data_IF_215302810377
#
_entry.id   IF_215302810377
#
_cell.length_a   1.000
_cell.length_b   1.000
_cell.length_c   1.000
_cell.angle_alpha   90.00
_cell.angle_beta   90.00
_cell.angle_gamma   90.00
#
_symmetry.space_group_name_H-M   'P 1'
#
loop_
_entity.id
_entity.type
_entity.pdbx_description
1 polymer ?
#
# COMPACT_ATOMS: atom_id res chain seq x y z
N UNK A 1 -2.64 59.12 42.02
CA UNK A 1 -2.52 59.15 40.69
C UNK A 1 -2.15 57.33 40.62
N UNK A 2 -2.39 56.66 40.02
CA UNK A 2 -2.53 55.62 39.19
C UNK A 2 -2.02 54.27 39.78
N UNK A 3 -2.10 53.30 40.47
CA UNK A 3 -2.27 52.00 40.57
C UNK A 3 -1.98 51.48 39.25
N UNK A 4 -1.39 50.49 38.64
CA UNK A 4 -1.61 49.55 37.24
C UNK A 4 -0.80 48.17 37.80
N UNK A 5 -1.72 47.27 38.30
CA UNK A 5 -1.85 45.85 38.52
C UNK A 5 -2.29 45.17 36.83
N UNK A 6 -1.50 44.72 36.13
CA UNK A 6 -1.91 44.03 34.77
C UNK A 6 -1.86 42.32 35.26
N UNK A 7 -2.19 41.55 35.95
CA UNK A 7 -2.23 40.11 35.78
C UNK A 7 -2.91 40.00 33.85
N UNK A 8 -2.40 39.01 33.37
CA UNK A 8 -2.67 38.21 32.20
C UNK A 8 -2.49 37.00 32.34
N UNK A 9 -3.78 36.51 32.70
CA UNK A 9 -4.22 34.91 32.25
C UNK A 9 -4.44 34.12 31.40
N UNK A 10 -3.43 33.40 31.16
CA UNK A 10 -3.20 32.33 30.03
C UNK A 10 -4.18 30.85 30.07
N UNK A 11 -5.78 31.34 29.90
CA UNK A 11 -6.64 29.99 29.96
C UNK A 11 -6.46 29.92 28.19
N UNK A 12 -5.93 29.02 28.22
CA UNK A 12 -5.61 27.89 27.20
C UNK A 12 -7.01 26.91 27.02
N UNK A 13 -8.47 27.00 26.44
CA UNK A 13 -9.27 26.38 26.20
C UNK A 13 -9.15 25.08 25.11
N UNK A 14 -8.28 24.02 26.03
CA UNK A 14 -8.44 22.62 25.60
C UNK A 14 -9.95 22.68 25.12
N UNK A 15 -10.72 22.86 24.19
CA UNK A 15 -11.51 21.99 23.62
C UNK A 15 -11.82 20.67 24.15
N UNK A 16 -13.08 19.71 24.87
CA UNK A 16 -12.65 18.36 25.24
C UNK A 16 -12.80 17.50 23.76
N UNK A 17 -11.72 17.00 23.95
CA UNK A 17 -11.58 15.77 22.54
C UNK A 17 -12.22 15.22 22.53
N UNK A 18 -12.99 15.00 21.23
CA UNK A 18 -14.08 13.62 21.19
C UNK A 18 -13.26 12.84 21.28
N UNK A 19 -13.96 11.88 21.77
CA UNK A 19 -14.13 9.88 21.76
C UNK A 19 -13.41 9.61 19.98
N UNK A 20 -12.38 8.88 19.93
CA UNK A 20 -12.10 8.38 18.77
C UNK A 20 -13.76 7.40 18.58
N UNK A 21 -14.24 7.40 17.05
CA UNK A 21 -14.79 7.21 16.22
C UNK A 21 -14.52 4.98 15.63
N UNK A 22 -13.20 5.12 16.44
CA UNK A 22 -12.88 3.77 16.10
C UNK A 22 -12.15 3.62 16.84
N UNK A 23 -11.54 2.53 18.12
CA UNK A 23 -10.59 2.51 18.78
C UNK A 23 -9.69 1.68 17.99
N UNK A 24 -8.15 2.40 17.81
CA UNK A 24 -7.29 1.66 17.36
C UNK A 24 -6.90 0.49 18.14
N UNK A 25 -6.81 -0.82 17.95
CA UNK A 25 -6.62 -1.98 18.44
C UNK A 25 -4.74 -2.52 18.20
N UNK A 26 -4.25 -2.99 19.30
CA UNK A 26 -3.38 -3.67 19.14
C UNK A 26 -3.40 -5.02 19.34
N UNK A 27 -4.45 -5.11 18.98
CA UNK A 27 -4.95 -6.91 19.30
C UNK A 27 -5.73 -7.29 18.35
N UNK A 28 -5.98 -8.64 18.39
CA UNK A 28 -6.92 -9.50 17.68
C UNK A 28 -8.61 -9.31 17.79
N UNK A 29 -9.21 -9.28 16.66
CA UNK A 29 -10.64 -8.88 16.67
C UNK A 29 -11.34 -10.25 16.77
N UNK A 30 -12.23 -10.72 16.84
CA UNK A 30 -13.13 -11.99 16.89
C UNK A 30 -13.05 -12.76 15.37
N UNK A 31 -13.34 -13.84 15.11
CA UNK A 31 -12.50 -14.30 13.38
C UNK A 31 -13.73 -13.74 12.84
N UNK A 32 -13.52 -13.53 11.36
CA UNK A 32 -14.12 -12.75 10.28
C UNK A 32 -15.28 -13.43 9.95
N UNK A 33 -16.77 -13.15 10.47
CA UNK A 33 -17.74 -13.81 9.52
C UNK A 33 -17.48 -13.40 7.88
N UNK A 34 -18.29 -14.13 6.95
CA UNK A 34 -17.92 -13.66 6.03
C UNK A 34 -18.50 -12.23 5.36
N UNK A 35 -17.29 -11.79 4.84
CA UNK A 35 -18.39 -10.17 4.16
C UNK A 35 -19.20 -10.14 3.37
N UNK A 36 -20.28 -10.77 3.33
CA UNK A 36 -21.33 -10.53 2.58
C UNK A 36 -22.44 -9.14 2.36
N UNK A 37 -21.75 -8.23 3.82
CA UNK A 37 -22.24 -6.84 3.87
C UNK A 37 -20.76 -6.12 2.69
N UNK A 38 -22.09 -5.18 2.55
CA UNK A 38 -21.69 -3.92 1.38
C UNK A 38 -21.97 -2.76 1.71
N UNK A 39 -21.27 -2.03 1.96
CA UNK A 39 -22.12 -0.27 1.53
C UNK A 39 -21.79 -0.11 -0.27
N UNK A 40 -23.01 0.13 -0.53
CA UNK A 40 -23.62 0.12 -1.90
C UNK A 40 -23.98 1.12 -2.41
N UNK A 41 -22.78 2.35 -3.18
CA UNK A 41 -22.88 3.61 -3.54
C UNK A 41 -23.75 4.21 -5.24
N UNK A 42 -24.78 4.36 -5.38
CA UNK A 42 -25.33 4.51 -6.30
C UNK A 42 -25.73 5.87 -7.23
N UNK A 43 -25.90 6.28 -8.35
CA UNK A 43 -25.50 7.22 -8.84
C UNK A 43 -27.13 7.97 -8.52
N UNK A 44 -27.59 9.13 -8.26
CA UNK A 44 -29.15 9.28 -7.88
C UNK A 44 -29.79 9.24 -9.08
N UNK A 45 -29.36 9.99 -10.08
CA UNK A 45 -29.82 10.26 -11.66
C UNK A 45 -30.37 8.77 -12.29
N UNK A 46 -29.21 7.93 -12.45
CA UNK A 46 -28.96 7.07 -13.14
C UNK A 46 -29.96 5.28 -12.56
N UNK A 47 -29.81 5.58 -11.12
CA UNK A 47 -29.79 4.24 -10.18
C UNK A 47 -29.19 3.67 -10.32
N UNK A 48 -27.76 3.84 -11.20
CA UNK A 48 -26.70 2.48 -11.21
C UNK A 48 -25.47 2.57 -9.83
N UNK A 49 -25.27 1.27 -9.87
CA UNK A 49 -24.36 1.09 -9.14
C UNK A 49 -23.34 1.30 -9.22
N UNK A 50 -22.08 2.73 -8.74
CA UNK A 50 -20.55 2.22 -9.24
C UNK A 50 -19.43 2.06 -8.03
N UNK A 51 -19.78 2.03 -7.22
CA UNK A 51 -18.98 1.51 -6.03
C UNK A 51 -19.66 0.79 -4.89
N UNK A 52 -19.02 -0.52 -4.64
CA UNK A 52 -19.46 -1.39 -3.85
C UNK A 52 -18.20 -1.92 -2.76
N UNK A 53 -17.94 -0.73 -1.40
CA UNK A 53 -17.35 -1.41 -0.40
C UNK A 53 -17.59 -2.22 0.71
N UNK A 54 -16.88 -3.75 0.66
CA UNK A 54 -17.05 -4.57 1.68
C UNK A 54 -16.95 -4.21 2.92
N UNK A 55 -17.81 -4.50 4.24
CA UNK A 55 -17.79 -3.76 5.19
C UNK A 55 -17.62 -4.87 6.34
N UNK A 56 -16.95 -4.68 7.58
CA UNK A 56 -16.87 -5.67 8.83
C UNK A 56 -17.17 -4.85 10.12
N UNK A 57 -17.20 -5.41 10.84
CA UNK A 57 -17.44 -4.90 12.19
C UNK A 57 -16.22 -4.29 12.69
N UNK A 58 -16.63 -2.99 12.99
CA UNK A 58 -15.32 -2.13 13.16
C UNK A 58 -15.30 -1.84 14.79
N UNK A 59 -14.26 -1.71 15.82
CA UNK A 59 -14.23 -1.88 17.63
C UNK A 59 -14.30 -0.26 18.02
N UNK A 60 -14.51 -0.16 18.66
CA UNK A 60 -14.89 0.62 19.14
C UNK A 60 -14.71 1.19 20.87
N UNK A 61 -14.43 2.25 20.93
CA UNK A 61 -14.20 3.14 22.11
C UNK A 61 -15.10 1.76 23.39
N UNK A 62 -14.00 1.60 24.06
CA UNK A 62 -14.36 1.01 25.44
C UNK A 62 -13.94 -0.53 25.45
N UNK A 63 -13.47 -0.86 24.18
CA UNK A 63 -13.23 -2.94 23.85
C UNK A 63 -14.81 -2.79 23.42
N UNK A 64 -15.32 -2.44 22.77
CA UNK A 64 -16.76 -2.87 22.46
C UNK A 64 -16.43 -2.97 20.59
N UNK A 65 -17.12 -3.85 20.36
CA UNK A 65 -17.32 -4.41 18.37
C UNK A 65 -18.75 -3.87 17.94
N UNK A 66 -18.12 -2.90 16.71
CA UNK A 66 -19.67 -2.58 16.52
C UNK A 66 -20.76 -3.34 16.05
N UNK A 67 -22.06 -3.38 16.30
CA UNK A 67 -23.36 -4.13 16.06
C UNK A 67 -23.57 -4.89 15.03
N UNK A 68 -23.35 -3.96 14.07
CA UNK A 68 -23.34 -3.70 12.66
C UNK A 68 -21.53 -3.72 12.17
N UNK A 69 -21.89 -4.39 10.60
CA UNK A 69 -20.72 -4.23 9.97
C UNK A 69 -20.41 -3.15 9.25
N UNK A 70 -19.59 -2.05 9.60
CA UNK A 70 -19.54 -0.51 9.07
C UNK A 70 -18.04 -0.19 8.72
N UNK A 71 -18.46 0.81 8.27
CA UNK A 71 -16.93 1.25 7.45
C UNK A 71 -17.08 3.14 8.27
N UNK A 72 -16.13 3.81 8.57
CA UNK A 72 -16.06 5.33 8.23
C UNK A 72 -16.96 5.93 7.62
N UNK A 73 -17.81 6.80 7.59
CA UNK A 73 -18.43 7.53 6.28
C UNK A 73 -17.06 8.82 5.70
N UNK A 74 -16.13 8.72 6.77
CA UNK A 74 -14.88 9.86 5.75
C UNK A 74 -14.42 8.78 4.72
N UNK A 75 -14.37 7.54 5.11
CA UNK A 75 -13.30 6.86 4.10
C UNK A 75 -14.72 6.51 2.25
N UNK A 76 -15.93 6.61 3.25
CA UNK A 76 -16.97 6.41 1.70
C UNK A 76 -16.85 7.64 1.23
N UNK A 77 -17.04 8.76 1.47
CA UNK A 77 -16.82 9.93 0.98
C UNK A 77 -15.72 10.17 0.36
N UNK A 78 -14.68 9.73 0.89
CA UNK A 78 -13.28 9.75 0.07
C UNK A 78 -13.06 8.99 -0.93
N UNK A 79 -13.72 7.70 -1.09
CA UNK A 79 -13.83 6.73 -2.43
C UNK A 79 -14.68 7.49 -3.03
N UNK A 80 -16.18 8.02 -2.85
CA UNK A 80 -16.63 8.09 -4.10
C UNK A 80 -15.95 9.50 -4.25
N UNK A 81 -14.93 10.54 -3.54
CA UNK A 81 -14.56 11.79 -4.35
C UNK A 81 -13.65 11.11 -5.34
N UNK A 82 -12.68 9.98 -5.19
CA UNK A 82 -11.75 9.60 -6.25
C UNK A 82 -12.01 9.36 -7.60
N UNK A 83 -13.72 8.70 -7.55
CA UNK A 83 -14.18 7.92 -8.37
C UNK A 83 -15.09 9.24 -9.36
N UNK A 84 -15.48 10.25 -8.67
CA UNK A 84 -16.27 11.68 -8.95
C UNK A 84 -15.51 12.73 -9.40
N UNK A 85 -14.18 12.61 -8.71
CA UNK A 85 -14.24 14.14 -8.93
C UNK A 85 -14.12 15.31 -8.00
N UNK A 86 -15.43 15.18 -7.24
CA UNK A 86 -16.16 16.07 -6.92
C UNK A 86 -16.77 15.40 -5.62
N UNK A 87 -16.79 16.79 -4.90
CA UNK A 87 -17.18 16.64 -3.47
C UNK A 87 -19.02 16.55 -3.32
N UNK A 88 -19.36 15.51 -2.32
CA UNK A 88 -20.77 15.75 -2.54
C UNK A 88 -21.18 14.91 -0.93
N UNK A 89 -21.74 15.24 -0.70
CA UNK A 89 -22.62 13.86 0.40
C UNK A 89 -23.32 12.83 0.26
N UNK A 90 -23.24 11.40 1.35
CA UNK A 90 -23.97 10.69 1.30
C UNK A 90 -25.23 10.21 1.57
N UNK A 91 -26.51 9.72 1.13
CA UNK A 91 -27.90 9.45 1.30
C UNK A 91 -28.59 8.61 1.31
N UNK A 92 -29.33 8.20 2.34
CA UNK A 92 -30.08 7.11 2.16
C UNK A 92 -31.50 6.62 0.61
N UNK A 93 -31.38 8.01 0.31
CA UNK A 93 -32.42 8.20 -0.63
C UNK A 93 -31.69 8.85 -2.11
N UNK A 94 -32.68 8.88 -3.14
CA UNK A 94 -31.73 9.16 -4.15
C UNK A 94 -32.18 10.71 -4.62
N UNK A 95 -33.09 11.02 -3.66
CA UNK A 95 -34.04 12.44 -3.86
C UNK A 95 -32.86 13.50 -2.59
N UNK A 96 -32.39 13.16 -2.16
CA UNK A 96 -30.71 13.88 -0.95
C UNK A 96 -31.85 14.02 -0.03
N UNK A 97 -33.08 13.62 1.04
CA UNK A 97 -33.60 14.24 1.69
C UNK A 97 -33.27 13.36 3.00
N UNK A 98 -32.45 12.13 3.19
CA UNK A 98 -31.60 11.77 4.35
C UNK A 98 -30.12 11.59 4.14
N UNK A 99 -29.68 12.44 4.73
CA UNK A 99 -28.49 12.76 4.43
C UNK A 99 -27.83 11.63 5.49
N UNK A 100 -26.86 10.91 4.77
CA UNK A 100 -26.14 10.36 6.19
C UNK A 100 -25.03 10.87 7.57
N UNK A 101 -25.74 10.85 8.47
CA UNK A 101 -24.97 11.68 9.59
C UNK A 101 -24.34 10.91 10.57
N UNK A 102 -24.54 9.58 10.59
CA UNK A 102 -23.58 8.96 11.15
C UNK A 102 -22.06 8.76 10.93
N UNK A 103 -21.04 9.06 11.95
CA UNK A 103 -19.71 8.97 11.49
C UNK A 103 -19.38 7.60 10.98
N UNK A 104 -20.43 6.39 11.10
CA UNK A 104 -19.99 4.96 10.82
C UNK A 104 -21.30 4.61 9.47
N UNK A 105 -20.89 4.05 8.52
CA UNK A 105 -21.55 3.45 7.40
C UNK A 105 -22.08 2.21 7.29
N UNK A 106 -22.98 2.13 8.08
CA UNK A 106 -23.21 0.11 7.87
C UNK A 106 -23.84 -0.54 6.49
N UNK A 107 -23.75 -1.54 5.76
CA UNK A 107 -24.05 -2.23 5.37
C UNK A 107 -25.69 -1.77 4.49
N UNK A 108 -25.70 -1.43 3.23
CA UNK A 108 -26.77 -1.07 2.91
C UNK A 108 -26.76 -0.51 1.19
N UNK A 109 -27.80 0.41 0.74
CA UNK A 109 -28.35 1.06 -0.41
C UNK A 109 -27.95 2.54 0.12
N UNK A 110 -26.88 3.21 -0.89
CA UNK A 110 -26.91 4.39 -0.72
C UNK A 110 -26.33 5.46 -1.99
N UNK A 111 -26.83 6.84 -2.11
CA UNK A 111 -26.84 7.54 -3.18
C UNK A 111 -25.82 8.39 -2.59
N UNK A 112 -25.04 8.78 -3.94
CA UNK A 112 -23.76 9.94 -3.85
C UNK A 112 -24.32 11.26 -4.48
N UNK A 113 -24.31 12.15 -3.65
CA UNK A 113 -24.55 13.54 -4.52
C UNK A 113 -23.69 14.42 -4.49
N UNK A 114 -23.44 14.89 -5.66
CA UNK A 114 -22.53 15.90 -5.78
C UNK A 114 -23.10 17.70 -5.86
N UNK A 115 -22.45 18.47 -5.66
CA UNK A 115 -23.17 19.82 -5.85
C UNK A 115 -24.45 20.30 -4.77
N UNK A 116 -24.69 19.56 -4.30
CA UNK A 116 -26.22 19.39 -3.36
C UNK A 116 -26.92 19.32 -4.53
N UNK A 117 -27.35 18.86 -5.41
CA UNK A 117 -28.47 18.21 -6.85
C UNK A 117 -28.17 16.93 -6.62
N UNK A 118 -29.57 16.28 -6.35
CA UNK A 118 -30.03 15.04 -6.84
C UNK A 118 -30.29 14.61 -7.78
N UNK A 119 -30.24 15.42 -9.39
CA UNK A 119 -30.80 15.96 -10.19
C UNK A 119 -29.35 15.78 -11.05
N UNK A 120 -28.05 16.24 -10.31
CA UNK A 120 -27.14 16.06 -11.47
C UNK A 120 -26.85 14.50 -11.85
N UNK A 121 -26.02 14.88 -13.18
CA UNK A 121 -26.29 13.68 -13.98
C UNK A 121 -24.77 13.70 -14.18
N UNK A 122 -23.87 12.95 -13.15
CA UNK A 122 -22.26 13.20 -12.95
C UNK A 122 -21.40 11.93 -13.64
N UNK A 123 -20.69 12.07 -14.23
CA UNK A 123 -19.68 11.33 -14.94
C UNK A 123 -18.56 10.41 -13.72
N UNK A 124 -17.60 9.31 -14.13
CA UNK A 124 -16.80 8.82 -13.09
C UNK A 124 -15.74 8.36 -13.69
N UNK A 125 -14.78 8.23 -12.95
CA UNK A 125 -13.75 7.78 -13.50
C UNK A 125 -13.38 6.46 -13.62
N UNK A 126 -13.34 5.14 -14.46
CA UNK A 126 -13.78 3.73 -14.27
C UNK A 126 -12.50 2.81 -14.19
N UNK A 127 -11.27 3.32 -14.49
CA UNK A 127 -10.29 2.40 -13.25
C UNK A 127 -9.39 3.88 -13.60
N UNK A 128 -7.73 3.06 -12.45
CA UNK A 128 -6.61 3.97 -12.33
C UNK A 128 -5.90 4.63 -13.32
N UNK A 129 -6.44 4.09 -14.02
CA UNK A 129 -5.48 4.28 -15.24
C UNK A 129 -5.96 5.75 -16.54
N UNK A 130 -7.06 5.60 -15.80
CA UNK A 130 -8.09 7.31 -16.47
C UNK A 130 -7.99 8.19 -15.42
N UNK A 131 -7.88 7.46 -14.31
CA UNK A 131 -7.83 8.72 -13.28
C UNK A 131 -6.62 9.32 -13.24
N UNK A 132 -6.78 10.42 -12.87
CA UNK A 132 -6.23 11.79 -12.52
C UNK A 132 -6.35 12.14 -11.40
N UNK A 133 -4.95 12.10 -10.24
CA UNK A 133 -5.20 12.69 -9.01
C UNK A 133 -5.49 13.76 -8.84
N UNK A 134 -5.91 14.29 -8.01
CA UNK A 134 -6.42 15.74 -7.56
C UNK A 134 -5.03 16.25 -7.25
N UNK A 135 -4.80 17.92 -7.25
CA UNK A 135 -3.53 18.40 -6.60
C UNK A 135 -3.52 18.17 -5.07
N UNK A 136 -2.30 18.25 -4.44
CA UNK A 136 -2.18 17.63 -2.95
C UNK A 136 -3.01 19.20 -2.52
N UNK A 137 -3.72 20.20 -2.74
CA UNK A 137 -4.28 21.14 -2.13
C UNK A 137 -5.94 20.28 -2.18
N UNK A 138 -5.62 19.50 -3.10
CA UNK A 138 -7.62 19.77 -2.99
C UNK A 138 -7.68 17.92 -2.47
N UNK A 139 -6.85 17.51 -1.59
CA UNK A 139 -6.53 16.05 -1.41
C UNK A 139 -7.11 16.24 0.00
N UNK A 140 -8.54 15.42 0.59
CA UNK A 140 -9.04 15.97 2.03
C UNK A 140 -7.97 16.40 3.37
N UNK A 141 -7.94 17.04 4.17
CA UNK A 141 -7.09 17.74 5.20
C UNK A 141 -6.87 16.29 6.00
N UNK A 142 -7.71 15.56 6.31
CA UNK A 142 -7.68 14.19 7.34
C UNK A 142 -6.71 13.07 6.64
N UNK A 143 -6.16 12.78 5.47
CA UNK A 143 -4.77 12.04 4.96
C UNK A 143 -3.46 13.30 4.71
N UNK A 144 -3.57 14.18 5.75
CA UNK A 144 -2.26 14.62 6.36
C UNK A 144 -2.08 15.02 7.89
N UNK A 145 -1.42 13.89 8.02
CA UNK A 145 -1.75 13.62 10.35
C UNK A 145 -0.42 15.03 10.48
N UNK A 146 -0.20 14.45 11.88
CA UNK A 146 0.95 14.95 12.10
C UNK A 146 2.18 14.34 11.70
N UNK A 147 2.66 13.41 11.68
CA UNK A 147 3.47 12.77 10.84
C UNK A 147 3.23 12.98 9.37
N UNK A 148 2.26 13.55 8.78
CA UNK A 148 2.46 13.70 7.09
C UNK A 148 1.61 14.94 6.95
N UNK A 149 2.44 16.04 7.66
CA UNK A 149 1.84 17.30 7.16
C UNK A 149 1.47 17.86 6.01
N UNK A 150 0.23 18.34 5.56
CA UNK A 150 0.36 19.16 4.08
C UNK A 150 1.16 20.10 3.91
N UNK A 151 1.78 21.21 4.58
CA UNK A 151 2.82 21.36 4.57
C UNK A 151 4.00 21.29 5.99
N UNK A 152 4.88 21.06 5.46
CA UNK A 152 6.20 20.55 6.46
C UNK A 152 6.83 22.02 6.29
N UNK A 153 7.52 22.26 7.21
CA UNK A 153 9.00 23.46 7.48
C UNK A 153 9.94 23.36 6.58
N UNK A 154 10.59 24.22 6.32
CA UNK A 154 11.88 23.71 5.29
C UNK A 154 12.98 23.70 6.40
N UNK A 155 12.60 23.78 8.09
CA UNK A 155 13.48 23.76 8.87
C UNK A 155 13.39 21.86 9.57
N UNK A 156 12.48 21.00 9.02
CA UNK A 156 12.32 19.78 9.30
C UNK A 156 13.66 18.82 8.97
N UNK A 157 14.17 18.99 10.37
CA UNK A 157 15.85 18.01 10.07
C UNK A 157 15.47 16.17 9.51
N UNK A 158 14.03 15.56 9.50
CA UNK A 158 13.73 14.62 9.02
C UNK A 158 13.86 14.52 7.23
N UNK A 159 13.70 15.62 6.60
CA UNK A 159 14.76 16.23 5.07
C UNK A 159 16.07 16.59 5.31
N UNK A 160 16.88 16.28 6.33
CA UNK A 160 18.54 16.21 6.65
C UNK A 160 19.10 15.21 6.03
N UNK A 161 19.39 15.46 4.44
CA UNK A 161 20.25 15.33 3.74
C UNK A 161 20.63 13.92 3.96
N UNK A 162 20.35 12.98 4.56
CA UNK A 162 20.93 11.45 4.68
C UNK A 162 20.68 10.47 3.86
N UNK A 163 19.25 11.32 3.37
CA UNK A 163 18.64 9.96 1.97
C UNK A 163 19.25 10.65 0.34
N UNK A 164 19.74 12.00 0.45
CA UNK A 164 20.49 12.09 -0.81
C UNK A 164 21.76 11.85 -1.10
N UNK A 165 22.32 11.26 -0.23
CA UNK A 165 23.89 10.96 -0.33
C UNK A 165 23.95 9.38 -0.90
N UNK A 166 22.40 8.56 -1.03
CA UNK A 166 22.21 7.21 -1.38
C UNK A 166 22.77 7.06 -2.63
N UNK A 167 23.14 6.25 -3.57
CA UNK A 167 22.73 5.74 -4.56
C UNK A 167 21.29 5.26 -4.89
N UNK A 168 21.02 5.71 -6.01
CA UNK A 168 19.54 6.01 -6.25
C UNK A 168 18.69 4.36 -7.14
N UNK A 169 19.70 3.32 -6.94
CA UNK A 169 19.42 2.23 -6.47
C UNK A 169 18.70 1.68 -6.19
N UNK A 170 17.32 0.89 -6.55
CA UNK A 170 16.22 0.25 -5.87
C UNK A 170 16.21 -0.65 -5.08
N UNK A 171 17.17 -1.51 -4.81
CA UNK A 171 17.76 -1.69 -3.83
C UNK A 171 18.53 -1.56 -3.01
N UNK A 172 19.25 -0.66 -2.79
CA UNK A 172 20.01 0.24 -2.02
C UNK A 172 18.53 0.80 -0.96
N UNK A 173 18.23 1.49 -1.56
CA UNK A 173 16.79 2.34 -1.58
C UNK A 173 15.67 1.21 -0.45
N UNK A 174 15.62 -0.10 -0.63
CA UNK A 174 14.65 -0.69 -0.54
C UNK A 174 15.55 -1.26 1.28
N UNK A 175 16.75 -1.72 1.32
CA UNK A 175 18.06 -1.69 2.06
C UNK A 175 17.70 -0.94 3.10
N UNK A 176 17.91 0.04 2.16
CA UNK A 176 17.95 1.65 4.06
C UNK A 176 16.66 1.94 4.23
N UNK A 177 15.79 1.99 3.78
CA UNK A 177 14.00 1.79 4.11
C UNK A 177 13.90 0.58 5.37
N UNK A 178 13.94 -0.65 4.91
CA UNK A 178 14.10 -1.12 5.86
C UNK A 178 15.14 -1.52 7.11
N UNK A 179 16.07 -1.11 6.45
CA UNK A 179 16.78 -0.86 8.31
C UNK A 179 16.75 0.29 9.01
N UNK A 180 16.39 1.49 8.45
CA UNK A 180 15.54 2.87 9.35
C UNK A 180 14.51 2.32 9.98
N UNK A 181 14.03 1.42 9.22
CA UNK A 181 12.53 1.32 10.08
C UNK A 181 12.79 0.21 11.04
N UNK A 182 13.55 -0.56 11.22
CA UNK A 182 13.75 -1.67 11.79
C UNK A 182 12.83 -2.70 11.97
N UNK A 183 11.62 -2.18 12.06
CA UNK A 183 10.27 -3.20 12.30
C UNK A 183 9.00 -3.28 11.19
N UNK A 184 8.29 -4.05 11.01
CA UNK A 184 7.05 -3.87 10.40
C UNK A 184 6.15 -2.87 10.83
N UNK A 185 6.13 -1.52 9.85
CA UNK A 185 5.19 -0.22 10.72
C UNK A 185 3.91 -0.72 10.69
N UNK A 186 3.71 -1.90 10.26
CA UNK A 186 1.80 -2.25 10.52
C UNK A 186 1.91 -2.90 11.59
N UNK A 187 2.80 -4.07 12.37
CA UNK A 187 2.70 -5.22 12.99
C UNK A 187 3.31 -5.06 14.07
N UNK A 188 4.77 -4.16 14.25
CA UNK A 188 5.48 -4.47 15.01
C UNK A 188 6.83 -5.28 15.52
N UNK A 189 6.62 -6.66 14.05
CA UNK A 189 7.64 -7.73 14.02
C UNK A 189 8.94 -7.09 13.61
N UNK A 190 9.80 -7.74 14.14
CA UNK A 190 11.17 -7.05 13.59
C UNK A 190 11.75 -8.57 12.78
N UNK A 191 11.37 -9.49 12.37
CA UNK A 191 11.51 -10.28 11.51
C UNK A 191 10.98 -10.87 9.88
N UNK A 192 11.47 -11.26 8.79
CA UNK A 192 10.47 -11.23 7.73
C UNK A 192 10.36 -10.09 6.70
N UNK A 193 10.90 -9.10 7.11
CA UNK A 193 10.51 -7.88 6.93
C UNK A 193 10.91 -7.37 5.35
N UNK A 194 10.10 -6.77 4.48
CA UNK A 194 10.39 -6.20 2.99
C UNK A 194 10.00 -4.82 3.01
N UNK A 195 11.01 -3.92 2.44
CA UNK A 195 10.62 -2.67 1.97
C UNK A 195 9.38 -2.52 0.54
N UNK A 196 8.14 -2.29 0.73
CA UNK A 196 7.41 -2.54 -0.17
C UNK A 196 7.23 -0.94 -0.57
N UNK A 197 6.15 -0.66 -2.01
CA UNK A 197 6.33 0.58 -2.59
C UNK A 197 5.31 0.86 -2.36
N UNK A 198 4.36 1.93 -1.51
CA UNK A 198 3.10 2.55 -1.46
C UNK A 198 2.38 2.81 -2.77
N UNK A 199 2.44 3.08 -3.54
CA UNK A 199 2.19 3.33 -4.99
C UNK A 199 2.90 2.00 -6.34
N UNK A 200 2.18 1.07 -5.92
CA UNK A 200 3.31 -0.13 -6.92
C UNK A 200 4.25 0.48 -8.06
N UNK A 201 5.67 -0.05 -7.80
CA UNK A 201 6.53 -0.10 -8.68
C UNK A 201 6.30 -0.78 -10.17
N UNK A 202 4.99 -1.56 -10.43
CA UNK A 202 4.65 -1.86 -11.53
C UNK A 202 3.51 -0.81 -12.46
N UNK A 203 3.18 0.27 -11.79
CA UNK A 203 2.68 1.66 -11.64
C UNK A 203 3.19 2.94 -12.14
N UNK A 204 5.07 2.45 -12.66
CA UNK A 204 6.05 3.39 -12.88
C UNK A 204 5.51 4.24 -14.19
N UNK A 205 5.20 4.09 -14.77
CA UNK A 205 4.44 5.09 -16.37
C UNK A 205 3.13 5.71 -15.67
N UNK A 206 2.26 5.23 -14.94
CA UNK A 206 1.26 6.05 -13.86
C UNK A 206 1.90 6.99 -13.07
N UNK A 207 2.90 6.81 -12.47
CA UNK A 207 3.83 7.41 -11.47
C UNK A 207 4.15 8.51 -12.27
N UNK A 208 5.27 8.55 -13.21
CA UNK A 208 6.00 9.05 -14.24
C UNK A 208 4.91 10.35 -14.84
N UNK A 209 4.18 9.30 -15.54
CA UNK A 209 3.18 10.33 -16.34
C UNK A 209 2.59 11.13 -15.50
N UNK A 210 1.82 10.93 -14.45
CA UNK A 210 1.24 12.24 -13.65
C UNK A 210 1.87 12.98 -13.11
N UNK A 211 3.20 13.06 -12.74
CA UNK A 211 4.37 13.45 -12.12
C UNK A 211 4.10 13.43 -11.19
N UNK A 212 3.75 12.69 -10.32
CA UNK A 212 3.49 12.34 -8.70
C UNK A 212 4.41 12.93 -7.81
N UNK A 213 5.70 12.99 -8.25
CA UNK A 213 6.56 13.40 -7.29
C UNK A 213 6.72 15.19 -7.10
N UNK A 214 6.07 16.06 -8.16
CA UNK A 214 6.07 17.12 -7.96
C UNK A 214 4.78 17.50 -7.05
N UNK A 215 3.82 16.57 -7.08
CA UNK A 215 3.14 16.81 -6.30
C UNK A 215 3.20 16.54 -4.13
N UNK A 216 4.41 15.68 -4.24
CA UNK A 216 4.94 15.15 -2.50
C UNK A 216 4.97 17.03 -1.98
N UNK A 217 5.44 16.77 -1.14
CA UNK A 217 6.14 18.11 -0.50
C UNK A 217 6.77 18.49 -0.41
N UNK A 218 8.64 17.78 -0.87
CA UNK A 218 9.13 18.29 -1.47
C UNK A 218 9.02 17.88 -3.01
N UNK A 219 9.16 18.74 -3.69
CA UNK A 219 8.62 18.75 -5.31
C UNK A 219 10.11 17.93 -6.45
N UNK A 220 10.66 17.15 -5.58
CA UNK A 220 11.83 16.60 -6.07
C UNK A 220 11.76 15.15 -5.42
N UNK A 221 12.37 14.48 -6.45
CA UNK A 221 12.85 12.64 -5.97
C UNK A 221 13.71 12.69 -4.70
N UNK A 222 13.66 11.70 -3.80
CA UNK A 222 14.73 11.24 -2.72
C UNK A 222 14.60 9.95 -3.35
N UNK A 223 16.17 9.90 -3.39
CA UNK A 223 17.67 10.83 -3.22
C UNK A 223 17.55 11.34 -4.29
N UNK A 224 18.02 12.75 -5.03
CA UNK A 224 17.57 13.73 -5.51
C UNK A 224 18.22 12.69 -7.50
N UNK A 225 19.50 11.85 -6.79
CA UNK A 225 20.12 10.86 -8.40
C UNK A 225 19.15 10.30 -8.97
N UNK A 226 17.85 9.82 -8.23
CA UNK A 226 16.97 9.04 -8.90
C UNK A 226 16.33 9.74 -10.83
N UNK A 227 16.94 8.64 -11.53
CA UNK A 227 16.40 9.31 -12.96
C UNK A 227 14.53 9.55 -12.87
N UNK A 228 14.16 9.95 -13.98
CA UNK A 228 12.60 10.28 -14.37
C UNK A 228 12.13 8.99 -14.34
N UNK A 229 12.73 8.09 -14.79
CA UNK A 229 11.84 6.75 -15.29
C UNK A 229 12.40 6.02 -13.41
N UNK A 230 12.84 6.16 -12.69
CA UNK A 230 13.05 5.40 -11.24
C UNK A 230 12.55 6.32 -10.09
N UNK A 231 11.65 6.95 -10.63
CA UNK A 231 10.64 7.97 -9.62
C UNK A 231 10.38 6.89 -8.52
N UNK A 232 9.82 6.24 -9.31
CA UNK A 232 8.42 5.88 -8.65
C UNK A 232 9.59 4.91 -7.14
N UNK A 233 10.27 4.69 -7.14
CA UNK A 233 11.65 3.98 -6.18
C UNK A 233 11.79 5.55 -5.20
N UNK A 234 11.30 6.06 -5.24
CA UNK A 234 11.23 7.55 -4.24
C UNK A 234 11.44 6.80 -2.56
N UNK A 235 12.02 7.19 -1.75
CA UNK A 235 12.05 6.23 -0.41
C UNK A 235 10.77 7.14 0.13
N UNK A 236 10.29 8.42 0.31
CA UNK A 236 8.80 8.11 0.41
C UNK A 236 8.07 7.72 0.04
N UNK A 237 8.40 6.78 -1.08
CA UNK A 237 7.15 5.79 -1.62
C UNK A 237 7.25 4.20 -1.01
N UNK A 238 8.06 4.42 -0.27
CA UNK A 238 8.57 3.10 0.77
C UNK A 238 8.07 2.82 1.98
N UNK A 239 7.60 1.70 2.01
CA UNK A 239 7.03 1.12 3.92
C UNK A 239 7.78 0.11 4.04
N UNK A 240 8.01 -0.30 5.17
CA UNK A 240 8.67 -1.83 5.40
C UNK A 240 7.82 -2.46 6.23
N UNK A 241 7.14 -3.71 5.41
CA UNK A 241 5.93 -4.39 6.02
C UNK A 241 6.57 -6.18 6.27
N UNK A 242 6.10 -6.98 6.94
CA UNK A 242 6.33 -8.45 6.86
C UNK A 242 5.59 -9.13 5.70
N UNK A 243 6.36 -9.81 4.99
CA UNK A 243 6.27 -10.38 3.78
C UNK A 243 4.87 -11.13 3.31
N UNK A 244 4.26 -11.26 4.67
CA UNK A 244 2.94 -11.84 4.48
C UNK A 244 1.69 -10.71 4.76
N UNK A 245 1.86 -9.36 5.35
CA UNK A 245 1.39 -8.45 5.42
C UNK A 245 1.45 -7.72 4.07
N UNK A 246 2.52 -7.56 3.16
CA UNK A 246 3.36 -7.07 1.73
C UNK A 246 2.11 -7.81 0.52
N UNK A 247 2.13 -8.87 0.80
CA UNK A 247 1.42 -9.58 0.11
C UNK A 247 -0.10 -9.43 0.19
N UNK A 248 -0.81 -9.27 1.07
CA UNK A 248 -1.79 -8.56 1.22
C UNK A 248 -1.87 -7.28 0.82
N UNK A 249 -1.22 -6.84 1.53
CA UNK A 249 -1.20 -5.13 0.56
C UNK A 249 -0.97 -5.16 -0.80
N UNK A 250 0.18 -5.19 -1.49
CA UNK A 250 -0.19 -5.61 -2.90
C UNK A 250 -1.20 -6.37 -3.99
N UNK A 251 -1.49 -6.93 -3.16
CA UNK A 251 -2.95 -7.40 -3.53
C UNK A 251 -4.36 -6.95 -3.82
N UNK A 252 -3.83 -5.61 -3.07
CA UNK A 252 -5.17 -4.32 -2.56
C UNK A 252 -6.26 -5.52 -1.77
N UNK A 253 -5.70 -6.27 -0.81
CA UNK A 253 -6.79 -6.75 0.42
C UNK A 253 -7.19 -5.86 1.17
N UNK A 254 -6.30 -5.08 1.89
CA UNK A 254 -6.66 -3.89 2.44
C UNK A 254 -6.14 -2.57 2.22
N UNK A 255 -6.27 -1.29 2.66
CA UNK A 255 -6.19 -0.13 2.62
C UNK A 255 -5.66 1.11 3.87
N UNK A 256 -4.82 1.58 4.13
CA UNK A 256 -5.07 2.64 5.21
C UNK A 256 -5.90 3.67 4.91
N UNK A 257 -6.65 3.96 5.69
CA UNK A 257 -7.46 4.86 5.42
C UNK A 257 -7.47 6.29 7.20
N UNK A 258 -8.01 7.37 7.02
CA UNK A 258 -7.45 8.00 8.07
C UNK A 258 -8.61 8.50 8.91
N UNK A 259 -8.73 7.99 10.60
CA UNK A 259 -9.50 7.92 11.56
C UNK A 259 -9.01 8.61 12.86
N UNK A 260 -9.58 9.79 13.06
CA UNK A 260 -9.06 10.52 14.39
C UNK A 260 -7.36 11.18 14.48
N UNK A 261 -7.39 11.33 13.10
CA UNK A 261 -5.74 11.79 12.89
C UNK A 261 -4.64 11.01 12.96
N UNK A 262 -5.37 9.26 12.41
CA UNK A 262 -4.36 8.08 12.62
C UNK A 262 -4.83 7.40 11.48
N UNK A 263 -3.73 6.75 11.02
CA UNK A 263 -4.26 5.50 9.56
C UNK A 263 -4.40 4.82 10.29
N UNK A 264 -5.39 3.97 9.98
CA UNK A 264 -5.75 2.59 10.32
C UNK A 264 -5.83 1.87 9.40
N UNK A 265 -5.38 0.57 9.56
CA UNK A 265 -6.01 -0.68 8.33
C UNK A 265 -7.35 -1.08 8.42
N UNK A 266 -7.79 -0.91 6.81
CA UNK A 266 -9.08 -1.36 6.54
C UNK A 266 -9.29 -2.12 5.81
N UNK A 267 -9.65 -3.38 5.89
CA UNK A 267 -9.34 -4.85 4.72
C UNK A 267 -10.42 -4.66 4.15
N UNK A 268 -10.56 -4.08 2.76
CA UNK A 268 -11.71 -4.15 1.40
C UNK A 268 -11.89 -5.58 1.15
N UNK A 269 -10.75 -6.52 1.15
CA UNK A 269 -10.91 -7.88 0.53
C UNK A 269 -12.44 -8.75 0.66
N UNK A 270 -13.08 -9.30 -0.10
CA UNK A 270 -14.30 -10.28 -0.08
C UNK A 270 -13.92 -11.64 0.36
N UNK A 271 -12.93 -11.70 0.42
CA UNK A 271 -12.61 -13.18 0.41
C UNK A 271 -12.10 -13.55 2.35
N UNK A 272 -13.00 -14.18 2.98
CA UNK A 272 -12.24 -14.46 4.51
C UNK A 272 -11.31 -14.44 4.91
N UNK A 273 -10.57 -13.78 4.98
CA UNK A 273 -9.06 -13.84 5.48
C UNK A 273 -9.03 -14.23 7.27
N UNK A 274 -7.60 -14.72 7.38
CA UNK A 274 -7.07 -14.50 8.86
C UNK A 274 -6.69 -13.39 9.35
N UNK A 275 -5.95 -12.75 8.57
CA UNK A 275 -5.36 -11.38 8.61
C UNK A 275 -6.33 -10.16 8.66
N UNK A 276 -7.51 -10.61 8.08
CA UNK A 276 -8.52 -9.63 8.27
C UNK A 276 -8.97 -9.79 9.80
N UNK A 277 -8.76 -10.62 10.66
CA UNK A 277 -9.16 -10.25 12.09
C UNK A 277 -7.53 -10.07 12.67
N UNK A 278 -6.94 -10.07 12.33
CA UNK A 278 -5.40 -9.51 13.28
C UNK A 278 -5.01 -7.97 12.76
N UNK A 279 -5.10 -7.63 11.33
CA UNK A 279 -5.17 -6.55 11.06
C UNK A 279 -6.23 -5.25 10.69
N UNK A 280 -7.33 -5.69 10.55
CA UNK A 280 -8.44 -4.71 10.24
C UNK A 280 -8.43 -3.95 11.62
N UNK A 281 -8.99 -2.33 11.26
CA UNK A 281 -8.59 -1.37 11.95
C UNK A 281 -7.27 -1.63 13.15
N UNK A 282 -6.31 -2.39 12.46
CA UNK A 282 -4.69 -1.73 13.39
C UNK A 282 -4.43 -0.26 12.73
N UNK A 283 -3.99 0.41 13.95
CA UNK A 283 -2.98 1.49 13.68
C UNK A 283 -1.91 1.36 12.69
N UNK A 284 -1.30 2.01 11.78
CA UNK A 284 -0.07 2.11 11.25
C UNK A 284 0.58 3.18 12.17
N UNK A 285 1.91 2.23 12.87
CA UNK A 285 3.34 3.09 13.08
C UNK A 285 4.17 3.67 11.70
N UNK A 286 3.41 5.26 10.64
CA UNK A 286 4.10 5.80 9.70
C UNK A 286 5.30 5.98 10.20
N UNK A 287 6.15 5.63 8.77
CA UNK A 287 7.81 6.40 9.03
C UNK A 287 7.48 7.51 8.40
N UNK A 288 8.51 8.86 9.18
CA UNK A 288 8.17 10.07 8.98
C UNK A 288 8.22 10.55 7.85
N UNK A 289 9.57 9.79 7.13
CA UNK A 289 9.42 10.06 5.32
C UNK A 289 8.62 9.62 4.50
N UNK A 290 7.70 9.17 4.78
CA UNK A 290 6.31 8.50 3.63
C UNK A 290 5.71 9.88 3.35
N UNK A 291 4.86 9.80 2.29
CA UNK A 291 3.81 11.14 2.42
C UNK A 291 2.53 10.89 2.34
N UNK A 292 1.41 11.62 2.69
CA UNK A 292 0.21 11.55 2.90
C UNK A 292 -0.36 11.45 1.96
N UNK A 293 0.18 12.02 0.90
CA UNK A 293 -0.28 11.91 -0.55
C UNK A 293 -0.22 10.59 -1.29
N UNK A 294 0.66 10.01 -1.38
CA UNK A 294 1.12 8.77 -1.57
C UNK A 294 0.00 7.86 -0.81
N UNK A 295 -0.33 7.64 0.25
CA UNK A 295 -1.34 7.44 1.16
C UNK A 295 -2.67 7.15 0.61
N UNK A 296 -3.42 8.44 0.06
CA UNK A 296 -4.53 8.61 -0.61
C UNK A 296 -4.15 8.43 -2.11
N UNK A 297 -3.21 8.31 -2.86
CA UNK A 297 -2.88 7.49 -4.53
C UNK A 297 -3.74 5.75 -4.02
N UNK A 298 -2.60 5.29 -2.78
CA UNK A 298 -2.57 3.90 -2.62
C UNK A 298 -4.07 3.37 -2.33
N UNK A 299 -4.90 4.35 -1.48
CA UNK A 299 -5.68 4.35 -0.77
C UNK A 299 -6.99 4.26 -2.54
N UNK A 300 -7.01 5.32 -3.07
CA UNK A 300 -7.60 5.51 -4.85
C UNK A 300 -7.41 3.93 -5.55
N UNK A 301 -6.11 3.39 -5.46
CA UNK A 301 -5.65 2.07 -6.10
C UNK A 301 -6.82 1.38 -5.61
N UNK A 302 -6.86 1.04 -4.14
CA UNK A 302 -7.51 -0.20 -3.81
C UNK A 302 -9.55 0.20 -3.88
N UNK A 303 -9.56 1.38 -4.18
CA UNK A 303 -10.85 1.90 -4.44
C UNK A 303 -11.27 1.59 -5.92
N UNK A 304 -10.65 1.56 -6.70
CA UNK A 304 -10.76 0.91 -7.79
C UNK A 304 -11.17 -0.44 -8.28
N UNK A 305 -10.68 -1.27 -7.43
CA UNK A 305 -10.74 -2.48 -7.39
C UNK A 305 -12.49 -2.99 -6.94
N UNK A 306 -13.12 -2.11 -6.11
CA UNK A 306 -14.63 -2.00 -5.40
C UNK A 306 -15.50 -1.35 -6.47
N UNK A 307 -14.93 -1.37 -7.63
CA UNK A 307 -16.23 -0.61 -8.93
C UNK A 307 -16.95 -1.73 -9.40
N UNK A 308 -17.86 -1.84 -9.47
CA UNK A 308 -18.55 -3.26 -10.05
C UNK A 308 -18.38 -3.45 -11.47
N UNK A 309 -18.04 -4.49 -12.14
CA UNK A 309 -17.95 -5.00 -13.28
C UNK A 309 -19.12 -4.89 -14.06
N UNK A 310 -18.85 -3.85 -14.95
CA UNK A 310 -19.73 -3.93 -16.48
C UNK A 310 -20.58 -1.99 -15.67
N UNK A 311 -20.00 -1.19 -14.81
CA UNK A 311 -19.86 0.00 -14.68
C UNK A 311 -19.66 1.17 -16.07
N UNK A 312 -19.02 0.48 -16.70
CA UNK A 312 -18.57 1.29 -18.11
C UNK A 312 -19.43 1.58 -19.10
N UNK A 313 -20.73 0.33 -19.16
CA UNK A 313 -21.63 0.74 -19.85
C UNK A 313 -23.11 1.48 -19.61
N UNK A 314 -23.13 2.06 -18.03
CA UNK A 314 -23.87 2.49 -17.39
C UNK A 314 -23.77 4.27 -17.14
N UNK A 315 -22.65 4.69 -17.01
CA UNK A 315 -21.97 5.45 -16.14
C UNK A 315 -21.41 6.30 -17.22
N UNK A 316 -21.62 7.70 -17.38
CA UNK A 316 -20.36 8.60 -18.77
C UNK A 316 -19.13 8.42 -18.09
N UNK A 317 -18.23 8.28 -19.10
CA UNK A 317 -16.62 8.68 -18.83
C UNK A 317 -16.25 9.81 -18.21
N UNK A 318 -15.92 10.26 -16.77
CA UNK A 318 -15.30 11.42 -16.43
C UNK A 318 -14.56 12.58 -17.94
N UNK A 319 -15.05 13.43 -17.90
CA UNK A 319 -14.10 14.34 -18.91
C UNK A 319 -12.87 14.76 -18.57
N UNK A 320 -12.53 14.74 -17.51
CA UNK A 320 -10.98 14.99 -16.77
C UNK A 320 -9.88 13.07 -16.89
N UNK A 321 -10.89 12.19 -17.76
CA UNK A 321 -10.07 10.77 -17.59
C UNK A 321 -8.79 11.08 -19.40
N UNK A 322 -7.95 10.79 -18.80
CA UNK A 322 -6.66 10.93 -19.54
C UNK A 322 -5.96 9.32 -19.53
N UNK A 323 -6.19 8.44 -19.73
CA UNK A 323 -5.79 7.03 -20.32
C UNK A 323 -4.30 7.60 -19.99
N UNK A 324 -3.43 7.11 -19.53
CA UNK A 324 -2.22 6.55 -19.84
C UNK A 324 -1.88 4.75 -20.10
N UNK A 325 -1.33 4.51 -21.06
CA UNK A 325 -1.05 3.23 -21.55
C UNK A 325 -0.05 2.64 -21.30
N UNK A 326 0.17 1.56 -20.32
CA UNK A 326 1.09 0.66 -19.60
C UNK A 326 1.96 0.20 -20.80
N UNK A 327 3.01 0.74 -20.95
CA UNK A 327 4.19 -0.10 -22.36
C UNK A 327 3.67 -0.83 -22.18
N UNK A 328 3.66 -1.72 -23.34
CA UNK A 328 4.26 -3.19 -23.70
C UNK A 328 5.67 -3.03 -22.94
N UNK A 329 5.78 -4.67 -22.80
CA UNK A 329 7.18 -5.24 -22.20
C UNK A 329 7.91 -4.98 -23.59
N UNK A 330 8.77 -4.35 -24.09
CA UNK A 330 9.80 -4.44 -24.44
C UNK A 330 9.89 -6.29 -24.49
N UNK A 331 10.07 -6.41 -26.34
CA UNK A 331 10.54 -8.28 -25.92
C UNK A 331 12.14 -8.49 -25.99
N UNK A 332 12.95 -7.09 -25.51
CA UNK A 332 14.13 -7.24 -25.30
C UNK A 332 14.41 -7.57 -23.69
N UNK A 333 13.80 -7.10 -22.67
CA UNK A 333 14.19 -7.47 -21.34
C UNK A 333 12.49 -8.40 -20.32
N UNK A 334 12.70 -9.67 -21.29
CA UNK A 334 12.48 -11.06 -20.71
C UNK A 334 13.47 -11.34 -19.38
N UNK A 335 13.74 -10.37 -18.40
CA UNK A 335 13.96 -11.11 -17.41
C UNK A 335 13.78 -12.35 -17.38
N UNK A 336 13.83 -13.41 -16.76
CA UNK A 336 13.17 -14.52 -16.94
C UNK A 336 12.71 -14.43 -14.94
N UNK A 337 11.23 -14.29 -15.45
CA UNK A 337 10.06 -14.09 -14.34
C UNK A 337 10.08 -15.65 -14.09
N UNK A 338 10.00 -16.40 -13.34
CA UNK A 338 9.53 -17.88 -12.97
C UNK A 338 8.02 -17.79 -13.43
N UNK A 339 7.95 -18.66 -14.68
CA UNK A 339 7.03 -18.69 -15.31
C UNK A 339 6.27 -20.05 -14.58
N UNK A 340 5.67 -20.01 -13.53
CA UNK A 340 4.88 -21.06 -13.15
C UNK A 340 3.97 -21.69 -14.13
N UNK A 341 4.60 -22.74 -14.63
CA UNK A 341 3.71 -23.52 -15.63
C UNK A 341 2.19 -23.72 -15.29
N UNK A 342 0.94 -22.97 -15.73
CA UNK A 342 -0.36 -23.60 -15.94
C UNK A 342 -0.70 -25.19 -15.96
N UNK A 343 0.08 -25.81 -15.02
CA UNK A 343 -0.33 -27.23 -15.71
C UNK A 343 -1.62 -27.53 -14.28
N UNK A 344 -3.10 -27.71 -14.79
CA UNK A 344 -4.21 -28.54 -14.40
C UNK A 344 -4.53 -30.13 -15.22
N UNK A 345 -3.84 -30.49 -15.18
CA UNK A 345 -5.07 -32.19 -15.02
C UNK A 345 -4.95 -32.75 -14.32
N UNK A 346 -6.18 -33.03 -14.11
CA UNK A 346 -7.02 -33.99 -13.21
C UNK A 346 -5.93 -35.14 -12.90
N UNK A 347 -5.64 -35.66 -11.82
CA UNK A 347 -5.84 -36.31 -11.00
C UNK A 347 -5.63 -36.17 -9.12
N UNK A 348 -5.97 -37.35 -8.78
CA UNK A 348 -5.83 -36.94 -7.28
C UNK A 348 -4.06 -37.39 -6.68
N UNK A 349 -3.41 -36.79 -6.84
CA UNK A 349 -2.46 -36.79 -5.83
C UNK A 349 -1.98 -35.93 -4.72
N UNK A 350 -1.85 -36.51 -3.55
CA UNK A 350 -2.22 -36.29 -2.20
C UNK A 350 -1.58 -35.25 -1.66
N UNK A 351 -1.76 -33.81 -1.75
CA UNK A 351 -0.57 -33.31 -1.21
C UNK A 351 -0.79 -33.26 0.25
N UNK A 352 0.23 -33.60 0.89
CA UNK A 352 0.62 -33.50 2.16
C UNK A 352 1.43 -32.78 2.63
N UNK A 353 0.84 -31.52 3.39
CA UNK A 353 1.31 -30.11 4.12
C UNK A 353 2.51 -30.47 5.03
N UNK A 354 2.59 -31.46 5.12
CA UNK A 354 3.94 -32.10 6.76
C UNK A 354 4.98 -32.85 5.69
N UNK A 355 5.28 -32.48 4.01
CA UNK A 355 6.18 -32.73 3.65
C UNK A 355 7.37 -31.60 3.55
N UNK A 356 8.58 -31.95 4.56
CA UNK A 356 9.56 -31.57 4.98
C UNK A 356 9.76 -30.94 3.50
N UNK A 357 10.30 -29.38 2.99
CA UNK A 357 11.34 -29.62 1.86
C UNK A 357 12.63 -29.87 2.16
N UNK A 358 13.05 -30.58 1.18
CA UNK A 358 14.23 -31.42 1.47
C UNK A 358 15.24 -30.56 1.55
N UNK A 359 16.51 -30.26 2.29
CA UNK A 359 17.87 -29.51 2.06
C UNK A 359 18.01 -29.49 1.23
N UNK A 360 18.32 -30.27 -0.16
CA UNK A 360 18.75 -30.10 -1.72
C UNK A 360 17.87 -28.79 -1.91
N UNK A 361 16.42 -29.20 -1.84
CA UNK A 361 15.51 -28.24 -2.70
C UNK A 361 15.50 -26.59 -2.27
N UNK A 362 15.88 -26.43 -0.72
CA UNK A 362 15.93 -25.49 -0.12
C UNK A 362 17.26 -24.57 -0.01
N UNK A 363 18.15 -25.23 -0.67
CA UNK A 363 19.66 -25.09 -0.78
C UNK A 363 19.36 -24.50 -2.27
N UNK A 364 19.04 -25.08 -3.21
CA UNK A 364 18.78 -24.52 -4.60
C UNK A 364 18.12 -23.19 -4.76
N UNK A 365 17.17 -23.15 -4.46
CA UNK A 365 16.52 -21.53 -3.77
C UNK A 365 17.26 -20.55 -3.25
N UNK A 366 18.34 -20.96 -2.35
CA UNK A 366 19.24 -20.35 -2.01
C UNK A 366 20.47 -19.80 -3.04
N UNK A 367 20.80 -20.83 -3.57
CA UNK A 367 21.91 -20.79 -4.46
C UNK A 367 21.08 -19.57 -5.39
N UNK A 368 20.06 -19.89 -5.71
CA UNK A 368 19.40 -19.15 -7.44
C UNK A 368 19.58 -17.54 -6.73
N UNK A 369 18.65 -17.12 -5.43
CA UNK A 369 18.15 -15.81 -5.25
C UNK A 369 19.53 -15.31 -4.66
N UNK A 370 20.77 -15.64 -4.79
CA UNK A 370 21.95 -15.41 -4.43
C UNK A 370 23.01 -15.38 -5.67
N UNK A 371 22.76 -16.08 -6.86
CA UNK A 371 23.23 -15.81 -8.11
C UNK A 371 23.30 -14.54 -8.67
N UNK A 372 21.83 -13.36 -8.55
CA UNK A 372 21.21 -12.24 -9.06
C UNK A 372 22.01 -10.80 -8.12
N UNK A 373 22.79 -11.19 -7.01
CA UNK A 373 23.31 -10.52 -6.01
C UNK A 373 24.88 -10.07 -6.42
N UNK A 374 25.30 -9.19 -7.04
CA UNK A 374 27.04 -8.60 -7.02
C UNK A 374 27.21 -8.53 -5.86
N UNK A 375 27.46 -9.53 -5.02
CA UNK A 375 28.12 -9.54 -3.73
C UNK A 375 29.22 -10.77 -3.65
N UNK A 376 30.58 -9.91 -3.14
CA UNK A 376 31.80 -11.13 -2.89
C UNK A 376 31.70 -11.85 -1.49
N UNK A 377 30.17 -12.29 -0.92
CA UNK A 377 30.14 -12.46 0.47
C UNK A 377 28.75 -13.07 1.04
N UNK A 378 28.23 -14.12 1.11
CA UNK A 378 27.26 -14.25 2.03
C UNK A 378 27.18 -13.57 3.46
N UNK A 379 25.75 -13.17 3.89
CA UNK A 379 25.93 -12.39 5.25
C UNK A 379 25.91 -13.42 6.23
N UNK A 380 26.68 -12.85 7.23
CA UNK A 380 26.77 -14.07 8.11
C UNK A 380 26.12 -14.80 9.01
N UNK A 381 24.94 -14.54 9.05
CA UNK A 381 23.61 -15.32 9.50
C UNK A 381 23.21 -16.48 8.41
N UNK A 382 23.18 -16.32 7.24
CA UNK A 382 23.48 -17.21 5.96
C UNK A 382 24.39 -17.98 6.19
N UNK A 383 25.75 -17.52 6.10
CA UNK A 383 27.07 -18.84 6.40
C UNK A 383 26.55 -19.25 7.85
N UNK A 384 26.14 -18.81 8.82
CA UNK A 384 26.11 -19.55 10.04
C UNK A 384 25.23 -21.06 9.56
N UNK A 385 24.03 -20.81 9.17
CA UNK A 385 22.73 -21.52 8.55
C UNK A 385 23.48 -22.29 6.97
N UNK A 386 24.36 -21.84 6.66
CA UNK A 386 24.81 -22.80 5.50
C UNK A 386 25.89 -24.07 6.13
N UNK A 387 26.35 -23.45 7.03
CA UNK A 387 27.61 -24.18 8.01
C UNK A 387 26.79 -25.52 8.74
N UNK A 388 25.41 -25.46 9.53
CA UNK A 388 24.54 -26.17 9.91
C UNK A 388 23.46 -27.48 9.25
N UNK A 389 23.25 -26.93 7.64
CA UNK A 389 22.91 -28.00 7.00
C UNK A 389 23.19 -28.02 5.74
N UNK A 390 24.73 -28.09 5.27
CA UNK A 390 25.83 -29.12 4.74
C UNK A 390 26.27 -29.79 5.81
N UNK A 391 26.24 -31.42 5.94
CA UNK A 391 26.85 -32.13 6.89
C UNK A 391 27.99 -32.19 6.38
N UNK A 392 29.33 -32.48 7.20
CA UNK A 392 30.85 -32.62 7.04
C UNK A 392 30.95 -33.69 6.69
N UNK A 393 30.74 -33.56 4.96
CA UNK A 393 31.02 -34.49 4.08
C UNK A 393 32.51 -33.54 3.73
N UNK A 394 33.42 -34.61 3.35
CA UNK A 394 35.29 -34.06 3.56
C UNK A 394 35.15 -32.87 2.68
N UNK A 395 36.14 -32.16 3.61
CA UNK A 395 36.68 -30.44 3.03
C UNK A 395 37.13 -31.09 1.51
N UNK A 396 37.33 -31.98 0.96
CA UNK A 396 37.94 -32.40 -0.60
C UNK A 396 37.15 -32.16 -1.33
N UNK A 397 35.66 -32.63 -1.08
CA UNK A 397 34.28 -32.04 -1.74
C UNK A 397 33.74 -30.82 -1.74
N UNK A 398 33.79 -30.05 -0.98
CA UNK A 398 33.82 -28.61 -0.87
C UNK A 398 34.94 -27.84 -1.81
N UNK A 399 36.12 -28.02 -1.32
CA UNK A 399 36.91 -27.66 -2.43
C UNK A 399 37.06 -27.91 -3.93
N UNK A 400 37.02 -29.21 -3.89
CA UNK A 400 36.01 -29.62 -5.36
C UNK A 400 34.95 -28.79 -6.24
N UNK A 401 34.29 -28.56 -5.58
CA UNK A 401 32.61 -28.13 -5.76
C UNK A 401 32.83 -26.44 -6.08
N UNK A 402 34.23 -26.09 -5.33
CA UNK A 402 34.37 -24.67 -5.58
C UNK A 402 35.62 -24.55 -6.92
N UNK A 403 36.02 -25.37 -7.12
CA UNK A 403 37.35 -25.80 -8.39
C UNK A 403 36.16 -25.47 -9.00
N UNK A 404 35.27 -26.59 -9.59
CA UNK A 404 34.29 -26.55 -10.80
C UNK A 404 33.45 -25.67 -10.96
N UNK A 405 33.06 -24.68 -9.78
CA UNK A 405 32.03 -23.54 -10.05
C UNK A 405 33.60 -22.71 -10.88
N UNK A 406 34.79 -22.61 -10.36
CA UNK A 406 35.61 -21.22 -10.87
C UNK A 406 36.06 -21.48 -12.14
N UNK A 407 35.85 -22.87 -12.25
CA UNK A 407 36.40 -23.41 -14.12
C UNK A 407 35.40 -23.15 -14.52
N UNK A 408 34.08 -23.22 -14.34
CA UNK A 408 32.92 -22.61 -15.35
C UNK A 408 32.73 -21.18 -15.45
N UNK A 409 32.97 -20.16 -14.16
CA UNK A 409 33.02 -19.36 -14.27
C UNK A 409 34.07 -18.42 -15.18
N UNK A 410 35.10 -19.22 -15.43
CA UNK A 410 35.83 -18.51 -16.67
C UNK A 410 35.59 -19.15 -18.21
N UNK A 411 35.07 -19.97 -18.43
CA UNK A 411 34.45 -20.59 -19.34
C UNK A 411 33.55 -20.23 -19.68
N UNK A 412 32.88 -19.39 -19.37
CA UNK A 412 31.42 -18.57 -19.56
C UNK A 412 32.35 -17.00 -19.33
N UNK A 413 33.33 -16.44 -18.95
CA UNK A 413 33.68 -15.34 -19.09
C UNK A 413 34.66 -15.54 -20.71
N UNK A 414 34.76 -16.71 -21.18
CA UNK A 414 36.04 -16.64 -22.55
C UNK A 414 34.84 -17.16 -23.60
N UNK A 415 33.86 -17.77 -23.40
CA UNK A 415 32.61 -17.55 -24.51
C UNK A 415 32.01 -15.82 -24.75
N UNK A 416 32.15 -14.87 -23.21
CA UNK A 416 31.28 -13.92 -23.38
C UNK A 416 32.23 -12.85 -24.35
N UNK A 417 33.66 -13.10 -24.51
CA UNK A 417 34.59 -12.82 -24.83
C UNK A 417 34.44 -12.91 -26.60
N UNK A 418 34.83 -14.26 -26.58
CA UNK A 418 34.21 -14.13 -28.23
C UNK A 418 32.99 -14.03 -28.99
N UNK A 419 31.85 -13.35 -28.19
CA UNK A 419 30.61 -13.32 -28.86
C UNK A 419 30.71 -11.99 -29.08
N UNK A 420 31.31 -11.27 -28.94
CA UNK A 420 31.61 -9.97 -29.52
C UNK A 420 32.65 -9.68 -30.51
N UNK A 421 33.33 -10.18 -30.95
CA UNK A 421 34.07 -10.40 -32.35
C UNK A 421 33.01 -10.98 -33.49
#
# INVERSE_FOLDING_TARGET
>A
MSSSSSSSSSSSSSSPLRPPIIASFKRRLPEPEFPSSKVRIYHPTRNAGFLFIPVRHCPLPGNVVSDKACIPLTAVLDACQVLTGEKGVLTRDDEGRQVCLSDLVDAGRYYYIVNDNPKEDYPIFHSFDDWVPPRREDVPDRWFTSVYPRVRPISDPVASHSWDMVSGNVNTLRSKAKKYDGVCRATGFETALDACHVVPAALDYWFSGRDIVRQLYYPYSIPQTLSTKDQVHDIRNLLTLRTDVQRRWDERAFTYIPVDGQLIAYYMSVVPERHASEFHCSQLDPPARLDGYLMYIRFAYTVFSCVPGGCDSTMGRHPKSSRLTKPLPSSAEASPCVSYPSYLPNEADEFDPNAQMDDETAAKHIIDYFSDVDGPALPDDLAAAWAKYMPEESELDIERLRSEWQARQMQLREELVHTHD
#
